data_IF_533429468367
#
_entry.id   IF_533429468367
#
_cell.length_a   1.000
_cell.length_b   1.000
_cell.length_c   1.000
_cell.angle_alpha   90.00
_cell.angle_beta   90.00
_cell.angle_gamma   90.00
#
_symmetry.space_group_name_H-M   'P 1'
#
loop_
_entity.id
_entity.type
_entity.pdbx_description
1 polymer ?
#
# COMPACT_ATOMS: atom_id res chain seq x y z
N UNK A 1 0.83 -10.07 25.83
CA UNK A 1 0.55 -9.61 24.06
C UNK A 1 -0.48 -9.56 24.05
N UNK A 2 -1.43 -8.50 23.56
CA UNK A 2 -2.52 -8.39 23.07
C UNK A 2 -3.12 -9.03 21.87
N UNK A 3 -4.01 -10.57 21.71
CA UNK A 3 -3.82 -11.38 20.67
C UNK A 3 -4.75 -10.43 19.71
N UNK A 4 -4.22 -10.29 18.15
CA UNK A 4 -4.96 -10.19 17.50
C UNK A 4 -5.22 -11.32 16.49
N UNK A 5 -6.33 -10.69 15.45
CA UNK A 5 -6.99 -11.89 14.57
C UNK A 5 -6.59 -10.47 13.00
N UNK A 6 -6.33 -11.74 12.24
CA UNK A 6 -5.61 -10.91 10.43
C UNK A 6 -7.33 -11.59 9.74
N UNK A 7 -7.69 -10.86 8.99
CA UNK A 7 -9.19 -10.82 8.52
C UNK A 7 -8.60 -10.23 7.43
N UNK A 8 -9.23 -11.57 6.05
CA UNK A 8 -8.73 -11.26 4.45
C UNK A 8 -9.81 -10.28 4.02
N UNK A 9 -10.39 -9.15 4.14
CA UNK A 9 -11.15 -8.37 3.57
C UNK A 9 -11.21 -6.86 4.55
N UNK A 10 -11.60 -6.18 3.60
CA UNK A 10 -11.19 -4.45 3.96
C UNK A 10 -12.06 -4.30 5.62
N UNK A 11 -11.84 -4.21 6.07
CA UNK A 11 -12.50 -3.69 7.49
C UNK A 11 -13.95 -2.34 7.19
N UNK A 12 -15.17 -2.38 8.48
CA UNK A 12 -15.75 -1.15 8.00
C UNK A 12 -15.48 -0.12 7.58
N UNK A 13 -16.36 0.42 6.81
CA UNK A 13 -15.52 1.70 6.47
C UNK A 13 -15.39 3.41 7.62
N UNK A 14 -16.10 3.16 8.35
CA UNK A 14 -16.18 4.02 9.92
C UNK A 14 -14.78 3.78 10.79
N UNK A 15 -14.90 2.39 10.81
CA UNK A 15 -13.75 2.68 11.41
C UNK A 15 -12.50 2.51 11.03
N UNK A 16 -12.39 1.94 9.81
CA UNK A 16 -11.29 2.24 8.69
C UNK A 16 -10.79 3.57 8.81
N UNK A 17 -11.94 4.60 8.62
CA UNK A 17 -11.82 6.24 8.47
C UNK A 17 -11.35 6.38 9.79
N UNK A 18 -12.00 6.35 11.08
CA UNK A 18 -11.49 6.31 12.75
C UNK A 18 -10.10 6.30 13.07
N UNK A 19 -9.68 4.90 12.31
CA UNK A 19 -7.95 4.17 12.33
C UNK A 19 -6.92 4.99 11.41
N UNK A 20 -7.86 5.53 10.46
CA UNK A 20 -6.70 6.49 9.53
C UNK A 20 -6.42 7.90 10.21
N UNK A 21 -8.08 8.47 10.25
CA UNK A 21 -7.61 10.09 11.29
C UNK A 21 -6.63 9.78 12.44
N UNK A 22 -6.99 8.72 12.99
CA UNK A 22 -5.94 8.60 14.45
C UNK A 22 -4.10 8.54 13.69
N UNK A 23 -4.24 7.98 12.70
CA UNK A 23 -2.74 7.73 12.98
C UNK A 23 -2.03 8.58 12.17
N UNK A 24 -2.90 9.22 10.90
CA UNK A 24 -1.98 10.15 9.66
C UNK A 24 -3.19 12.03 9.87
N UNK A 25 -4.01 11.86 11.00
CA UNK A 25 -4.71 13.16 10.99
C UNK A 25 -5.69 13.58 9.86
N UNK A 26 -6.27 14.83 10.08
CA UNK A 26 -7.41 15.17 8.88
C UNK A 26 -6.55 16.10 7.15
N UNK A 27 -5.04 16.25 7.59
CA UNK A 27 -4.13 16.16 6.40
C UNK A 27 -3.91 14.98 5.59
N UNK A 28 -4.36 13.56 5.73
CA UNK A 28 -3.98 12.64 4.92
C UNK A 28 -4.54 12.79 3.67
N UNK A 29 -5.74 13.27 3.45
CA UNK A 29 -6.75 13.53 2.17
C UNK A 29 -5.31 14.39 1.18
N UNK A 30 -4.76 15.11 1.66
CA UNK A 30 -4.11 16.12 1.25
C UNK A 30 -2.78 15.93 0.49
N UNK A 31 -2.30 14.58 0.71
CA UNK A 31 -1.29 13.69 0.21
C UNK A 31 -1.65 13.06 -1.01
N UNK A 32 0.10 13.66 -1.84
CA UNK A 32 -0.14 12.84 -3.42
C UNK A 32 -0.75 11.93 -3.95
N UNK A 33 -0.62 10.73 -2.90
CA UNK A 33 -1.00 9.78 -3.15
C UNK A 33 -2.37 9.02 -2.98
N UNK A 34 -3.35 9.96 -2.58
CA UNK A 34 -4.82 10.21 -2.61
C UNK A 34 -5.30 10.50 -3.75
N UNK A 35 -4.56 11.02 -4.83
CA UNK A 35 -4.55 11.89 -5.96
C UNK A 35 -4.77 10.50 -7.01
N UNK A 36 -4.18 8.91 -6.46
CA UNK A 36 -4.63 7.81 -7.34
C UNK A 36 -5.57 7.38 -6.64
N UNK A 37 -5.97 7.48 -5.65
CA UNK A 37 -7.21 6.97 -4.96
C UNK A 37 -8.40 7.54 -5.37
N UNK A 38 -8.69 8.76 -5.50
CA UNK A 38 -9.74 9.67 -5.94
C UNK A 38 -11.07 9.19 -6.79
N UNK A 39 -10.32 8.70 -7.90
CA UNK A 39 -11.63 7.46 -8.97
C UNK A 39 -11.12 6.40 -8.75
N UNK A 40 -10.41 5.74 -8.29
CA UNK A 40 -9.98 3.98 -7.77
C UNK A 40 -10.83 3.71 -6.32
N UNK A 41 -10.48 2.33 -6.91
CA UNK A 41 -10.62 1.71 -5.81
C UNK A 41 -9.97 0.48 -5.36
N UNK A 42 -10.28 0.15 -4.41
CA UNK A 42 -9.19 -0.88 -3.41
C UNK A 42 -9.34 -2.48 -4.14
N UNK A 43 -8.65 -3.09 -3.84
CA UNK A 43 -8.74 -4.17 -4.66
C UNK A 43 -9.28 -5.36 -3.24
N UNK A 44 -10.19 -5.85 -3.02
CA UNK A 44 -10.83 -6.30 -1.91
C UNK A 44 -10.10 -7.62 -1.46
N UNK A 45 -9.44 -8.52 -2.31
CA UNK A 45 -8.84 -9.67 -2.34
C UNK A 45 -7.22 -9.54 -1.84
N UNK A 46 -6.69 -8.19 -1.85
CA UNK A 46 -5.57 -7.99 -1.02
C UNK A 46 -5.57 -7.03 0.10
N UNK A 47 -6.82 -6.51 0.42
CA UNK A 47 -7.44 -5.70 1.75
C UNK A 47 -7.09 -6.73 2.85
N UNK A 48 -6.71 -6.14 3.94
CA UNK A 48 -6.91 -6.75 5.08
C UNK A 48 -6.56 -6.24 6.07
N UNK A 49 -6.75 -6.40 7.51
CA UNK A 49 -7.22 -5.84 8.82
C UNK A 49 -6.80 -6.64 9.64
N UNK A 50 -6.50 -6.22 11.11
CA UNK A 50 -6.21 -6.73 12.62
C UNK A 50 -7.02 -6.22 13.32
N UNK A 51 -8.11 -7.05 14.11
CA UNK A 51 -8.63 -6.54 15.31
C UNK A 51 -8.36 -7.38 16.44
N UNK A 52 -8.67 -7.06 17.25
CA UNK A 52 -9.09 -7.42 18.91
C UNK A 52 -10.59 -7.62 18.98
N UNK A 53 -10.95 -8.00 20.31
CA UNK A 53 -12.35 -8.32 20.45
C UNK A 53 -13.01 -7.04 19.95
N UNK A 54 -12.50 -5.38 20.08
CA UNK A 54 -13.56 -4.44 20.45
C UNK A 54 -12.72 -3.19 19.66
N UNK A 55 -11.91 -3.95 18.69
CA UNK A 55 -11.44 -2.61 18.30
C UNK A 55 -10.44 -2.83 16.76
N UNK A 56 -10.56 -2.13 15.79
CA UNK A 56 -9.95 -1.95 14.40
C UNK A 56 -7.96 -2.00 15.39
N UNK A 57 -7.34 -2.45 14.72
CA UNK A 57 -5.72 -2.63 14.86
C UNK A 57 -4.78 -2.22 14.43
N UNK A 58 -5.27 -2.39 12.80
CA UNK A 58 -4.55 -2.42 11.85
C UNK A 58 -5.02 -2.64 10.12
N UNK A 59 -4.51 -2.00 9.53
CA UNK A 59 -5.63 -2.27 8.39
C UNK A 59 -4.09 -1.93 7.18
N UNK A 60 -4.47 -2.58 5.91
CA UNK A 60 -3.93 -2.01 4.80
C UNK A 60 -4.61 -2.36 3.72
N UNK A 61 -4.42 -1.67 2.24
CA UNK A 61 -5.10 -1.64 1.34
C UNK A 61 -4.40 -1.39 -0.30
N UNK A 62 -4.67 -2.24 -1.03
CA UNK A 62 -4.16 -1.62 -2.40
C UNK A 62 -4.76 -1.49 -3.45
N UNK A 63 -4.12 -0.50 -4.67
CA UNK A 63 -5.25 -0.25 -5.23
C UNK A 63 -4.36 -0.16 -6.62
N UNK A 64 -5.45 -0.68 -7.48
CA UNK A 64 -4.83 -0.82 -9.21
C UNK A 64 -4.28 0.34 -9.64
N UNK A 65 -3.01 0.46 -10.01
CA UNK A 65 -2.30 1.66 -10.90
C UNK A 65 -1.82 0.99 -12.14
N UNK A 66 -1.23 1.76 -12.78
CA UNK A 66 -0.27 1.37 -13.75
C UNK A 66 0.72 3.02 -14.59
N UNK A 67 2.11 2.43 -15.14
CA UNK A 67 2.98 3.24 -15.65
C UNK A 67 3.19 2.81 -16.67
N UNK A 68 2.95 3.42 -17.98
CA UNK A 68 2.90 3.52 -19.35
C UNK A 68 1.47 2.04 -19.51
N UNK A 69 2.56 1.07 -20.45
CA UNK A 69 1.14 -0.18 -19.79
C UNK A 69 1.40 -1.19 -18.63
N UNK A 70 2.68 -0.95 -17.98
CA UNK A 70 2.82 -1.44 -17.30
C UNK A 70 1.99 -1.55 -15.89
N UNK A 71 1.19 -2.81 -15.64
CA UNK A 71 0.04 -2.77 -14.55
C UNK A 71 0.87 -2.79 -13.33
N UNK A 72 0.17 -2.12 -11.85
CA UNK A 72 1.38 -2.19 -10.81
C UNK A 72 -0.21 -1.79 -9.58
N UNK A 73 0.06 -1.94 -8.43
CA UNK A 73 -0.16 -1.76 -7.03
C UNK A 73 0.09 -0.95 -6.41
N UNK A 74 -0.95 -0.11 -6.25
CA UNK A 74 -0.45 1.03 -5.22
C UNK A 74 -0.26 0.73 -3.59
N UNK A 75 0.07 0.54 -2.57
CA UNK A 75 -0.13 0.04 -1.64
C UNK A 75 -0.33 1.12 -0.39
N UNK A 76 -1.18 0.95 0.18
CA UNK A 76 -1.90 2.24 1.49
C UNK A 76 -3.04 2.50 0.95
N UNK A 77 -3.42 3.27 2.09
CA UNK A 77 -2.97 3.12 3.87
C UNK A 77 -2.39 2.26 4.14
N UNK A 78 -1.41 1.98 4.64
CA UNK A 78 -0.89 1.18 5.81
C UNK A 78 -1.37 1.52 7.18
N UNK A 79 -2.30 1.23 8.00
CA UNK A 79 -2.06 2.09 9.18
C UNK A 79 -2.36 0.99 10.71
N UNK A 80 -1.49 1.21 11.34
CA UNK A 80 -1.41 0.86 13.07
C UNK A 80 -1.44 1.68 13.65
N UNK A 81 -2.50 0.97 14.71
CA UNK A 81 -3.13 1.86 15.80
C UNK A 81 -2.06 2.18 16.96
N UNK A 82 -2.19 3.18 17.57
CA UNK A 82 -1.05 3.95 18.12
C UNK A 82 -0.13 2.83 19.21
N UNK A 83 -1.10 2.04 20.30
CA UNK A 83 -1.01 1.07 21.10
C UNK A 83 -0.56 0.04 20.65
N UNK A 84 -0.51 -0.25 19.08
CA UNK A 84 0.71 -1.85 17.95
C UNK A 84 1.74 -1.81 17.79
N UNK A 85 1.61 -0.26 17.59
CA UNK A 85 2.89 0.42 16.54
C UNK A 85 4.04 -0.39 17.45
N UNK A 86 5.22 -0.72 16.26
CA UNK A 86 6.58 -1.65 17.32
C UNK A 86 6.14 -2.70 17.67
N UNK A 87 5.27 -3.04 17.35
CA UNK A 87 4.92 -5.06 17.75
C UNK A 87 5.01 -5.66 16.49
N UNK A 88 5.26 -5.34 15.68
CA UNK A 88 5.21 -6.17 13.95
C UNK A 88 4.20 -5.86 13.41
N UNK A 89 3.11 -5.58 14.15
CA UNK A 89 1.34 -5.61 13.18
C UNK A 89 1.68 -5.18 11.55
N UNK A 90 1.83 -3.91 11.35
CA UNK A 90 2.28 -3.42 10.30
C UNK A 90 2.76 -4.11 9.10
N UNK A 91 3.95 -5.02 9.77
CA UNK A 91 5.10 -5.76 8.92
C UNK A 91 4.29 -7.11 8.82
N UNK A 92 3.52 -7.97 9.30
CA UNK A 92 2.49 -9.18 9.71
C UNK A 92 1.46 -8.96 8.65
N UNK A 93 0.77 -7.59 8.72
CA UNK A 93 -0.33 -7.38 7.72
C UNK A 93 0.61 -7.13 6.08
N UNK A 94 1.47 -6.53 6.35
CA UNK A 94 2.54 -5.79 4.73
C UNK A 94 2.16 -7.66 3.92
N UNK A 95 3.15 -7.93 4.65
CA UNK A 95 3.84 -9.60 4.53
C UNK A 95 2.42 -10.53 4.12
N UNK A 96 1.66 -10.66 4.71
CA UNK A 96 0.23 -11.16 4.32
C UNK A 96 -0.43 -11.15 3.10
N UNK A 97 -0.63 -9.58 2.94
CA UNK A 97 -1.47 -9.16 1.91
C UNK A 97 -0.27 -9.53 0.10
N UNK A 98 0.55 -9.24 0.68
CA UNK A 98 1.95 -9.10 -0.55
C UNK A 98 1.83 -10.99 -1.21
N UNK A 99 1.94 -11.97 -0.26
CA UNK A 99 2.29 -13.40 -0.56
C UNK A 99 0.97 -13.79 -1.37
N UNK A 100 -0.20 -12.63 -1.11
CA UNK A 100 -1.51 -12.94 -2.74
C UNK A 100 -1.79 -11.78 -3.39
N UNK A 101 -0.62 -10.98 -3.68
CA UNK A 101 -0.49 -10.50 -4.90
C UNK A 101 -0.12 -11.37 -6.43
N UNK A 102 -1.43 -11.61 -6.85
CA UNK A 102 -1.19 -12.41 -8.42
C UNK A 102 -0.02 -11.86 -9.66
N UNK A 103 1.01 -12.31 -9.30
CA UNK A 103 2.53 -11.70 -10.30
C UNK A 103 1.88 -11.91 -11.71
N UNK A 104 1.40 -12.35 -12.59
CA UNK A 104 0.21 -12.47 -13.72
C UNK A 104 -0.87 -11.46 -13.81
N UNK A 105 -0.80 -10.28 -12.92
CA UNK A 105 -2.10 -9.57 -12.94
C UNK A 105 -0.97 -8.08 -12.69
N UNK A 106 -0.07 -8.32 -11.75
CA UNK A 106 0.44 -6.87 -11.73
C UNK A 106 1.91 -7.09 -11.35
N UNK A 107 2.90 -6.13 -12.17
CA UNK A 107 3.97 -6.59 -12.24
C UNK A 107 5.19 -5.90 -10.89
N UNK A 108 4.35 -5.00 -10.34
CA UNK A 108 5.18 -4.13 -9.15
C UNK A 108 4.21 -3.77 -8.26
N UNK A 109 4.53 -3.26 -7.04
CA UNK A 109 3.81 -2.60 -5.78
C UNK A 109 4.73 -0.97 -5.72
N UNK A 110 3.98 -0.21 -5.96
CA UNK A 110 4.76 1.49 -4.87
C UNK A 110 3.82 1.69 -4.30
N UNK A 111 4.89 2.62 -3.38
CA UNK A 111 4.31 3.16 -2.10
C UNK A 111 5.05 4.31 -2.22
N UNK A 112 4.57 5.28 -1.18
CA UNK A 112 5.53 6.36 -0.20
C UNK A 112 5.78 6.06 0.87
N UNK A 113 6.55 5.93 1.61
CA UNK A 113 6.94 5.69 2.95
C UNK A 113 8.36 5.43 2.91
N UNK A 114 8.73 5.67 4.32
CA UNK A 114 10.25 5.47 4.58
C UNK A 114 10.80 4.03 4.40
N UNK A 115 11.91 4.18 3.91
CA UNK A 115 12.96 2.97 3.15
C UNK A 115 13.52 1.79 4.03
N UNK A 116 13.33 2.40 5.37
CA UNK A 116 14.12 1.66 6.31
C UNK A 116 13.54 0.63 6.82
N UNK A 117 11.81 1.31 6.95
CA UNK A 117 10.73 0.49 7.55
C UNK A 117 10.19 -0.58 6.12
N UNK A 118 10.40 0.01 5.00
CA UNK A 118 9.78 -0.94 3.85
C UNK A 118 11.05 -1.57 3.27
N UNK A 119 12.11 -1.54 3.54
CA UNK A 119 13.32 -2.28 2.63
C UNK A 119 13.11 -3.77 3.72
N UNK A 120 12.23 -3.89 4.93
CA UNK A 120 12.26 -5.32 5.09
C UNK A 120 11.14 -5.86 4.78
N UNK A 121 10.44 -5.43 3.78
CA UNK A 121 9.49 -6.44 2.93
C UNK A 121 9.72 -6.30 1.47
N UNK A 122 11.21 -5.88 1.08
CA UNK A 122 11.65 -5.88 -0.16
C UNK A 122 11.41 -4.89 -1.07
N UNK A 123 11.10 -3.27 -0.54
CA UNK A 123 11.39 -2.25 -1.23
C UNK A 123 12.87 -1.68 -1.07
N UNK A 124 12.31 -1.02 -2.38
CA UNK A 124 13.62 0.30 -2.84
C UNK A 124 12.82 1.18 -3.10
N UNK A 125 13.87 2.45 -3.37
CA UNK A 125 13.98 3.76 -4.49
C UNK A 125 13.22 3.06 -5.92
N UNK A 126 12.35 3.57 -5.77
CA UNK A 126 11.45 3.48 -7.30
C UNK A 126 12.87 4.31 -8.63
N UNK A 127 12.44 3.48 -9.52
CA UNK A 127 13.51 5.14 -10.63
C UNK A 127 13.02 6.08 -10.64
N UNK A 128 14.08 7.29 -10.94
CA UNK A 128 13.76 8.50 -10.97
C UNK A 128 12.68 9.17 -12.23
N UNK A 129 12.37 7.83 -13.03
CA UNK A 129 11.50 8.62 -14.26
C UNK A 129 10.11 8.34 -13.94
N UNK A 130 9.81 7.99 -12.77
CA UNK A 130 8.23 7.29 -12.15
C UNK A 130 8.01 8.69 -11.36
N UNK A 131 6.92 8.92 -12.14
CA UNK A 131 6.56 10.14 -12.00
C UNK A 131 4.76 10.19 -11.24
N UNK A 132 4.22 10.67 -9.86
CA UNK A 132 3.36 10.79 -9.30
C UNK A 132 2.38 12.22 -9.90
N UNK A 133 1.44 12.45 -9.85
CA UNK A 133 0.20 13.11 -10.04
C UNK A 133 0.52 14.44 -9.11
N UNK A 134 1.65 14.42 -8.29
CA UNK A 134 1.68 15.38 -7.45
C UNK A 134 3.29 15.63 -6.95
N UNK A 135 3.99 16.32 -5.88
CA UNK A 135 5.06 16.64 -5.45
C UNK A 135 4.93 15.23 -4.44
N UNK A 136 6.36 14.70 -4.34
CA UNK A 136 6.68 13.43 -3.30
C UNK A 136 8.21 13.61 -3.39
N UNK A 137 8.65 13.38 -1.86
CA UNK A 137 9.97 13.11 -1.73
C UNK A 137 10.72 12.20 -2.73
N UNK A 138 11.73 11.84 -3.52
CA UNK A 138 12.06 10.97 -4.48
C UNK A 138 12.63 9.87 -3.47
N UNK A 139 13.15 10.12 -2.37
CA UNK A 139 13.74 8.75 -1.68
C UNK A 139 12.72 8.25 -1.07
N UNK A 140 11.34 8.74 -0.75
CA UNK A 140 10.24 8.04 -0.26
C UNK A 140 9.35 7.14 -1.37
N UNK A 141 9.24 7.52 -2.43
CA UNK A 141 8.67 6.76 -3.38
C UNK A 141 9.72 5.81 -3.92
N UNK A 142 8.66 4.22 -3.60
CA UNK A 142 9.16 2.96 -3.06
C UNK A 142 8.94 1.93 -3.93
N UNK A 143 9.51 1.63 -4.47
CA UNK A 143 9.00 0.47 -5.65
C UNK A 143 9.42 -1.21 -5.07
N UNK A 144 8.42 -2.21 -5.33
CA UNK A 144 9.37 -3.88 -5.14
C UNK A 144 8.65 -4.46 -6.51
N UNK A 145 9.26 -5.01 -7.30
CA UNK A 145 8.47 -6.61 -8.31
C UNK A 145 7.58 -6.75 -7.44
N UNK A 146 6.44 -7.66 -8.12
CA UNK A 146 5.31 -8.64 -7.26
C UNK A 146 6.22 -9.96 -7.16
N UNK A 147 6.93 -10.27 -8.26
CA UNK A 147 7.41 -11.18 -8.09
C UNK A 147 9.15 -11.61 -8.79
N UNK A 148 10.06 -12.20 -8.38
CA UNK A 148 10.97 -12.04 -8.50
C UNK A 148 11.81 -11.95 -10.26
N UNK A 149 10.62 -12.83 -10.63
CA UNK A 149 11.04 -12.14 -12.50
C UNK A 149 10.45 -11.21 -12.98
N UNK A 150 9.81 -10.25 -12.14
CA UNK A 150 9.46 -9.10 -12.67
C UNK A 150 10.63 -7.71 -12.03
N UNK A 151 11.53 -7.98 -11.64
CA UNK A 151 12.64 -7.22 -10.94
C UNK A 151 12.92 -6.12 -12.48
N UNK A 152 13.68 -6.79 -13.36
CA UNK A 152 13.63 -6.33 -14.76
C UNK A 152 12.71 -5.06 -15.22
N UNK A 153 11.54 -5.61 -14.94
CA UNK A 153 10.54 -4.79 -15.13
C UNK A 153 10.41 -3.32 -14.56
N UNK A 154 10.66 -3.92 -13.10
CA UNK A 154 10.37 -2.75 -12.34
C UNK A 154 11.55 -1.45 -12.16
N UNK A 155 12.65 -2.28 -12.50
CA UNK A 155 14.27 -1.13 -12.86
C UNK A 155 14.37 -0.61 -14.21
N UNK A 156 13.20 -0.56 -15.04
CA UNK A 156 12.42 -0.07 -15.97
C UNK A 156 11.62 1.08 -16.04
N UNK A 157 10.72 1.03 -15.33
CA UNK A 157 9.77 1.93 -14.89
C UNK A 157 9.95 3.25 -14.90
N UNK A 158 9.19 3.87 -16.08
CA UNK A 158 9.32 5.04 -16.37
C UNK A 158 7.77 5.25 -16.83
N UNK A 159 7.26 7.10 -16.42
CA UNK A 159 6.51 7.44 -16.75
C UNK A 159 5.14 8.26 -15.63
N UNK A 160 4.11 8.38 -15.67
CA UNK A 160 3.06 8.96 -14.81
C UNK A 160 2.43 7.97 -14.21
N UNK A 161 2.50 7.71 -12.85
CA UNK A 161 1.27 7.01 -12.75
C UNK A 161 -0.07 7.06 -12.78
N UNK A 162 -0.95 6.56 -12.74
CA UNK A 162 -2.44 6.45 -13.21
C UNK A 162 -3.70 5.62 -12.44
N UNK A 163 -4.19 5.85 -12.24
CA UNK A 163 -5.21 4.85 -11.27
C UNK A 163 -5.86 4.10 -11.94
N UNK A 164 -5.91 2.54 -11.94
CA UNK A 164 -6.83 1.76 -13.13
C UNK A 164 -8.39 1.03 -12.40
N UNK A 165 -9.24 1.70 -12.68
CA UNK A 165 -10.44 1.12 -11.73
C UNK A 165 -10.72 0.14 -12.30
N UNK A 166 -10.55 -0.29 -13.90
CA UNK A 166 -10.64 -1.22 -14.63
C UNK A 166 -10.49 -2.38 -14.27
N UNK A 167 -9.02 -2.36 -13.68
CA UNK A 167 -8.64 -3.29 -13.04
C UNK A 167 -9.38 -4.37 -11.68
N UNK A 168 -10.02 -3.71 -10.96
CA UNK A 168 -10.57 -4.42 -9.76
C UNK A 168 -11.40 -5.74 -10.15
#
# INVERSE_FOLDING_TARGET
>A
MTPFTITHAAPASADLNSLLDLCFGPGRLARTAERLRESNRPIADYSHHAHDETRLLGAISFWPIAIAETPGLLLGPLAVHPDMQGRGLGLALMQTALEKIDAARFDFILLVGDLPYYQRAGFQVAPSGVRLPGPVDPERLLVRPSHADKAAICAALSGAVRPTPEMC
#
